data_IF_721660697314
#
_entry.id   IF_721660697314
#
_cell.length_a   1.000
_cell.length_b   1.000
_cell.length_c   1.000
_cell.angle_alpha   90.00
_cell.angle_beta   90.00
_cell.angle_gamma   90.00
#
_symmetry.space_group_name_H-M   'P 1'
#
loop_
_entity.id
_entity.type
_entity.pdbx_description
1 polymer ?
#
# COMPACT_ATOMS: atom_id res chain seq x y z
N UNK A 1 -18.62 -6.65 -38.71
CA UNK A 1 -18.79 -5.70 -37.74
C UNK A 1 -19.31 -5.93 -36.42
N UNK A 2 -20.39 -7.09 -36.41
CA UNK A 2 -21.28 -7.18 -35.91
C UNK A 2 -20.63 -7.99 -34.44
N UNK A 3 -20.13 -8.82 -34.82
CA UNK A 3 -18.98 -9.09 -33.18
C UNK A 3 -18.34 -8.12 -32.15
N UNK A 4 -16.96 -7.43 -33.13
CA UNK A 4 -16.76 -6.37 -32.78
C UNK A 4 -17.96 -4.95 -31.93
N UNK A 5 -18.81 -5.09 -31.97
CA UNK A 5 -19.78 -4.14 -31.52
C UNK A 5 -20.72 -4.81 -30.69
N UNK A 6 -20.72 -6.14 -30.55
CA UNK A 6 -21.66 -6.89 -29.04
C UNK A 6 -20.62 -7.44 -28.52
N UNK A 7 -19.16 -7.47 -28.75
CA UNK A 7 -18.10 -7.74 -27.61
C UNK A 7 -17.95 -6.26 -26.95
N UNK A 8 -18.20 -5.38 -27.65
CA UNK A 8 -18.15 -3.61 -27.01
C UNK A 8 -19.41 -3.81 -25.99
N UNK A 9 -20.53 -4.20 -26.44
CA UNK A 9 -21.72 -3.87 -25.40
C UNK A 9 -21.41 -5.16 -24.04
N UNK A 10 -21.04 -6.24 -24.54
CA UNK A 10 -20.85 -7.37 -23.65
C UNK A 10 -19.95 -6.88 -22.46
N UNK A 11 -18.40 -6.47 -23.13
CA UNK A 11 -17.81 -5.36 -22.25
C UNK A 11 -18.43 -4.10 -21.28
N UNK A 12 -19.40 -3.50 -22.18
CA UNK A 12 -19.60 -2.14 -21.42
C UNK A 12 -20.54 -3.20 -20.30
N UNK A 13 -21.52 -3.94 -20.54
CA UNK A 13 -22.73 -4.60 -19.61
C UNK A 13 -21.95 -5.37 -18.50
N UNK A 14 -20.30 -5.73 -18.67
CA UNK A 14 -19.94 -6.80 -17.75
C UNK A 14 -19.30 -5.92 -16.92
N UNK A 15 -19.11 -4.63 -17.12
CA UNK A 15 -18.39 -3.44 -16.22
C UNK A 15 -19.76 -2.83 -15.55
N UNK A 16 -20.74 -2.11 -16.12
CA UNK A 16 -22.01 -1.97 -15.59
C UNK A 16 -22.46 -2.74 -14.30
N UNK A 17 -22.44 -4.03 -14.48
CA UNK A 17 -22.70 -5.18 -13.37
C UNK A 17 -21.65 -5.32 -12.66
N UNK A 18 -20.46 -5.03 -12.39
CA UNK A 18 -19.54 -5.06 -12.04
C UNK A 18 -19.28 -3.68 -10.68
N UNK A 19 -19.90 -2.71 -11.56
CA UNK A 19 -20.11 -1.52 -10.65
C UNK A 19 -21.21 -1.53 -10.01
N UNK A 20 -22.32 -1.64 -10.39
CA UNK A 20 -23.84 -1.95 -9.61
C UNK A 20 -23.65 -2.99 -8.49
N UNK A 21 -23.02 -4.23 -8.37
CA UNK A 21 -22.31 -4.94 -7.66
C UNK A 21 -21.24 -4.93 -6.66
N UNK A 22 -20.46 -4.10 -6.88
CA UNK A 22 -19.36 -3.78 -6.35
C UNK A 22 -19.69 -3.61 -4.79
N UNK A 23 -20.59 -2.43 -3.96
CA UNK A 23 -21.08 -2.39 -2.85
C UNK A 23 -21.48 -3.72 -2.30
N UNK A 24 -21.84 -4.50 -2.96
CA UNK A 24 -22.31 -6.25 -2.19
C UNK A 24 -21.15 -6.85 -1.41
N UNK A 25 -20.31 -6.89 -2.92
CA UNK A 25 -19.26 -7.33 -2.91
C UNK A 25 -18.09 -7.16 -2.31
N UNK A 26 -17.98 -5.48 -1.67
CA UNK A 26 -17.04 -5.49 -0.93
C UNK A 26 -17.87 -5.79 0.50
N UNK A 27 -19.05 -5.45 0.67
CA UNK A 27 -19.54 -5.96 1.70
C UNK A 27 -19.22 -7.06 2.52
N UNK A 28 -19.72 -8.17 1.57
CA UNK A 28 -19.34 -9.32 1.23
C UNK A 28 -17.81 -9.67 2.14
N UNK A 29 -16.84 -9.75 1.37
CA UNK A 29 -15.25 -9.45 1.02
C UNK A 29 -15.08 -8.97 2.84
N UNK A 30 -15.45 -8.03 2.72
CA UNK A 30 -15.54 -7.38 4.53
C UNK A 30 -15.88 -7.89 5.55
N UNK A 31 -17.34 -8.70 5.26
CA UNK A 31 -17.71 -9.66 6.24
C UNK A 31 -17.27 -10.78 6.62
N UNK A 32 -16.52 -11.53 5.38
CA UNK A 32 -16.16 -12.81 5.25
C UNK A 32 -14.67 -12.71 5.73
N UNK A 33 -13.65 -11.89 5.60
CA UNK A 33 -12.25 -11.60 6.54
C UNK A 33 -12.55 -10.93 7.49
N UNK A 34 -13.70 -10.71 8.71
CA UNK A 34 -13.99 -10.28 9.50
C UNK A 34 -14.12 -11.73 10.15
N UNK A 35 -14.99 -12.59 9.98
CA UNK A 35 -14.89 -14.20 10.18
C UNK A 35 -14.48 -15.00 10.60
N UNK A 36 -13.30 -15.26 8.52
CA UNK A 36 -11.92 -15.79 8.79
C UNK A 36 -10.73 -14.99 9.92
N UNK A 37 -10.54 -13.81 10.18
CA UNK A 37 -9.66 -13.42 10.31
C UNK A 37 -8.26 -13.38 9.38
N UNK A 38 -8.44 -13.59 7.88
CA UNK A 38 -7.21 -13.80 7.28
C UNK A 38 -6.49 -12.20 7.32
N UNK A 39 -6.78 -11.24 6.92
CA UNK A 39 -6.74 -10.52 7.55
C UNK A 39 -5.95 -9.36 7.97
N UNK A 40 -7.09 -9.55 9.12
CA UNK A 40 -6.82 -8.88 10.61
C UNK A 40 -5.70 -8.91 10.79
N UNK A 41 -5.00 -10.43 10.91
CA UNK A 41 -3.93 -10.49 11.46
C UNK A 41 -2.32 -10.17 11.12
N UNK A 42 -2.44 -9.63 9.71
CA UNK A 42 -0.92 -9.15 9.47
C UNK A 42 -0.46 -8.28 10.22
N UNK A 43 -1.14 -7.01 10.22
CA UNK A 43 -0.56 -6.06 10.96
C UNK A 43 0.22 -6.87 12.32
N UNK A 44 -0.84 -7.17 13.46
CA UNK A 44 0.04 -7.83 14.32
C UNK A 44 1.44 -8.78 14.29
N UNK A 45 0.77 -9.75 13.13
CA UNK A 45 2.37 -10.54 12.57
C UNK A 45 3.43 -9.50 12.00
N UNK A 46 3.31 -8.50 11.89
CA UNK A 46 4.31 -7.48 11.43
C UNK A 46 5.40 -6.81 12.61
N UNK A 47 4.39 -6.80 13.58
CA UNK A 47 5.36 -6.36 15.02
C UNK A 47 6.09 -7.86 15.45
N UNK A 48 5.40 -9.10 15.16
CA UNK A 48 6.20 -10.28 15.48
C UNK A 48 7.66 -10.48 14.94
N UNK A 49 7.39 -10.10 13.69
CA UNK A 49 8.75 -10.42 12.32
C UNK A 49 9.88 -9.29 12.74
N UNK A 50 9.38 -7.86 13.33
CA UNK A 50 9.95 -7.04 13.52
C UNK A 50 11.17 -7.45 14.80
N UNK A 51 10.60 -8.30 16.06
CA UNK A 51 11.31 -8.36 16.86
C UNK A 51 11.87 -9.68 15.99
N UNK A 52 11.81 -10.89 15.54
CA UNK A 52 12.47 -11.88 15.16
C UNK A 52 13.53 -11.34 14.39
N UNK A 53 13.64 -10.44 13.44
CA UNK A 53 14.49 -9.57 12.38
C UNK A 53 14.84 -8.51 12.94
N UNK A 54 14.98 -8.13 13.81
CA UNK A 54 15.40 -7.27 14.35
C UNK A 54 16.52 -6.69 14.11
N UNK A 55 17.72 -7.60 14.03
CA UNK A 55 19.17 -6.96 13.70
C UNK A 55 19.18 -6.09 12.30
N UNK A 56 18.40 -6.50 11.11
CA UNK A 56 18.25 -5.69 9.65
C UNK A 56 17.63 -4.88 9.21
N UNK A 57 16.40 -5.13 10.66
CA UNK A 57 15.57 -4.22 10.60
C UNK A 57 15.59 -3.09 11.14
N UNK A 58 15.97 -3.12 12.42
CA UNK A 58 16.21 -1.70 13.35
C UNK A 58 17.28 -0.53 13.44
N UNK A 59 17.87 -0.76 12.25
CA UNK A 59 18.95 0.11 11.63
C UNK A 59 17.91 0.75 10.43
N UNK A 60 17.40 0.20 9.62
CA UNK A 60 16.34 1.34 8.48
C UNK A 60 15.37 1.87 9.35
N UNK A 61 14.79 1.21 11.21
CA UNK A 61 13.73 1.89 11.36
C UNK A 61 14.27 3.25 11.56
N UNK A 62 15.87 3.26 12.68
CA UNK A 62 16.36 4.14 13.28
C UNK A 62 16.29 5.23 12.89
N UNK A 63 17.47 4.79 11.31
CA UNK A 63 17.17 5.86 10.24
C UNK A 63 16.29 6.50 9.79
N UNK A 64 15.12 5.98 9.46
CA UNK A 64 13.64 6.74 8.90
C UNK A 64 13.11 7.21 10.31
N UNK A 65 13.32 7.21 11.21
CA UNK A 65 12.61 7.70 12.83
C UNK A 65 12.96 9.04 13.35
N UNK A 66 14.32 8.80 13.65
CA UNK A 66 15.04 10.54 13.79
C UNK A 66 14.51 11.50 12.92
N UNK A 67 14.55 11.60 11.43
CA UNK A 67 14.57 12.54 10.83
C UNK A 67 13.19 12.82 10.40
N UNK A 68 12.48 11.82 10.15
CA UNK A 68 11.29 12.01 10.24
C UNK A 68 10.70 13.38 11.53
N UNK A 69 10.86 12.39 12.86
CA UNK A 69 10.14 13.13 13.98
C UNK A 69 11.04 14.52 14.31
N UNK A 70 11.98 14.52 13.64
CA UNK A 70 12.72 15.92 13.48
C UNK A 70 12.08 16.86 12.79
N UNK A 71 11.77 16.64 11.24
CA UNK A 71 11.11 17.11 10.33
C UNK A 71 9.11 17.57 11.39
N UNK A 72 8.91 16.80 11.54
CA UNK A 72 7.39 17.07 11.74
C UNK A 72 7.54 17.72 13.18
N UNK A 73 8.42 18.09 13.96
CA UNK A 73 8.48 18.89 14.96
C UNK A 73 8.95 20.27 15.00
N UNK A 74 9.91 20.92 13.54
CA UNK A 74 9.88 21.70 12.99
C UNK A 74 8.71 22.15 12.04
N UNK A 75 8.04 21.35 11.29
CA UNK A 75 6.74 22.13 11.27
C UNK A 75 5.68 22.58 11.80
N UNK A 76 5.97 21.40 13.07
CA UNK A 76 4.51 21.47 14.08
C UNK A 76 4.71 22.55 14.57
N UNK A 77 6.06 23.53 15.14
CA UNK A 77 6.67 24.53 16.24
C UNK A 77 5.87 25.99 14.68
N UNK A 78 6.51 25.35 13.48
CA UNK A 78 5.91 26.96 12.38
C UNK A 78 5.09 27.27 12.47
N UNK A 79 3.75 26.32 12.31
CA UNK A 79 2.47 25.76 12.05
C UNK A 79 1.87 26.75 13.70
N UNK A 80 1.96 26.04 14.89
CA UNK A 80 1.63 26.67 15.68
C UNK A 80 2.48 28.09 16.18
N UNK A 81 3.06 28.16 15.42
CA UNK A 81 3.26 30.15 15.60
C UNK A 81 2.48 30.79 14.76
N UNK A 82 2.54 30.43 13.39
CA UNK A 82 1.88 30.76 12.30
C UNK A 82 0.36 30.90 11.90
N UNK A 83 -0.27 29.30 11.72
CA UNK A 83 -1.39 29.16 11.76
C UNK A 83 -2.43 28.84 12.71
N UNK A 84 -1.46 28.83 14.53
CA UNK A 84 -2.21 28.40 15.44
C UNK A 84 -3.45 29.89 15.71
N UNK A 85 -2.91 31.32 15.39
CA UNK A 85 -3.12 32.35 16.03
C UNK A 85 -4.91 32.66 15.04
N UNK A 86 -4.47 32.30 13.63
CA UNK A 86 -5.48 32.21 12.52
C UNK A 86 -6.53 31.31 13.01
N UNK A 87 -6.46 29.97 13.34
CA UNK A 87 -7.07 28.80 13.40
C UNK A 87 -7.77 29.14 14.40
N UNK A 88 -7.12 29.62 15.58
CA UNK A 88 -7.89 29.98 16.80
C UNK A 88 -8.90 31.07 17.24
N UNK A 89 -8.25 31.92 16.36
CA UNK A 89 -9.65 32.97 15.93
C UNK A 89 -10.71 32.77 15.46
N UNK A 90 -10.54 32.00 14.34
CA UNK A 90 -11.91 31.20 13.39
C UNK A 90 -12.55 29.97 14.24
N UNK A 91 -12.19 29.22 14.65
CA UNK A 91 -12.39 28.22 15.89
C UNK A 91 -13.18 29.02 17.21
N UNK A 92 -12.73 29.79 17.11
CA UNK A 92 -13.43 30.49 18.65
C UNK A 92 -14.55 31.37 18.11
N UNK A 93 -14.57 31.91 16.92
CA UNK A 93 -16.07 32.80 16.24
C UNK A 93 -16.89 31.62 16.38
N UNK A 94 -16.64 30.79 15.72
CA UNK A 94 -17.67 29.19 15.29
C UNK A 94 -17.92 28.42 16.08
N UNK A 95 -17.19 27.82 17.40
CA UNK A 95 -17.48 27.12 18.34
C UNK A 95 -17.48 27.40 19.23
N UNK A 96 -17.33 28.98 19.74
CA UNK A 96 -16.70 29.61 20.91
C UNK A 96 -15.61 29.22 21.74
N UNK A 97 -15.74 28.92 23.08
CA UNK A 97 -14.91 28.40 24.01
C UNK A 97 -13.89 27.20 23.85
N UNK A 98 -14.70 25.89 23.05
CA UNK A 98 -14.54 25.01 23.15
C UNK A 98 -13.53 24.70 21.33
N UNK A 99 -13.77 26.71 20.57
CA UNK A 99 -12.69 26.30 19.66
C UNK A 99 -11.24 26.47 20.19
N UNK A 100 -10.96 26.32 21.36
CA UNK A 100 -8.97 26.41 21.50
C UNK A 100 -8.71 24.62 21.54
N UNK A 101 -9.56 23.96 21.67
CA UNK A 101 -9.11 22.50 22.09
C UNK A 101 -9.25 22.20 20.43
N UNK A 102 -10.78 22.73 19.32
CA UNK A 102 -10.65 22.50 18.25
C UNK A 102 -9.37 23.08 17.34
N UNK A 103 -9.42 24.45 17.52
CA UNK A 103 -7.94 24.47 16.83
C UNK A 103 -6.44 24.14 17.18
N UNK A 104 -5.90 23.57 18.02
CA UNK A 104 -5.13 23.12 18.99
C UNK A 104 -5.27 21.51 17.65
N UNK A 105 -6.38 20.90 17.71
CA UNK A 105 -6.62 19.74 16.86
C UNK A 105 -5.94 20.06 15.36
N UNK A 106 -6.91 21.15 15.00
CA UNK A 106 -7.38 20.93 13.58
C UNK A 106 -5.64 21.83 13.01
N UNK A 107 -4.42 22.24 13.62
CA UNK A 107 -3.85 23.26 13.36
C UNK A 107 -2.13 21.84 13.46
N UNK A 108 -2.31 20.72 14.62
CA UNK A 108 -1.63 19.87 14.46
C UNK A 108 -1.72 18.95 13.25
N UNK A 109 -3.15 18.82 12.49
CA UNK A 109 -3.52 18.31 11.35
C UNK A 109 -3.07 18.61 10.30
N UNK A 110 -2.88 19.72 9.81
CA UNK A 110 -2.94 20.69 8.90
C UNK A 110 -0.79 20.43 8.90
N UNK A 111 -0.60 20.99 10.29
CA UNK A 111 1.21 20.49 10.56
C UNK A 111 1.51 18.72 9.88
N UNK A 112 0.92 17.93 10.25
CA UNK A 112 1.11 16.68 10.03
C UNK A 112 1.29 16.33 8.24
N UNK A 113 -0.23 16.91 7.80
CA UNK A 113 -0.15 16.76 6.28
C UNK A 113 0.85 17.53 5.78
N UNK A 114 1.58 18.85 6.19
CA UNK A 114 2.20 19.27 5.26
C UNK A 114 3.61 18.92 5.46
N UNK A 115 3.92 18.24 6.69
CA UNK A 115 4.90 17.22 6.76
C UNK A 115 5.08 16.09 5.81
N UNK A 116 3.95 15.61 5.71
CA UNK A 116 3.90 14.32 4.64
C UNK A 116 3.85 15.16 3.20
N UNK A 117 3.57 15.76 3.08
CA UNK A 117 3.51 16.54 1.54
C UNK A 117 4.89 17.09 1.37
N UNK A 118 5.93 17.39 2.07
CA UNK A 118 7.35 17.94 1.95
C UNK A 118 7.89 16.82 1.81
N UNK A 119 7.46 15.81 2.78
CA UNK A 119 8.54 14.11 3.00
C UNK A 119 8.22 13.47 1.77
N UNK A 120 6.77 13.67 0.73
CA UNK A 120 6.69 12.83 -0.49
C UNK A 120 6.75 13.16 -1.54
N UNK A 121 6.75 14.93 -1.92
CA UNK A 121 7.18 15.77 -3.07
C UNK A 121 7.96 16.86 -2.83
N UNK A 122 8.27 16.94 -2.15
CA UNK A 122 9.64 18.47 -1.68
C UNK A 122 11.11 17.54 -1.90
N UNK A 123 10.61 16.43 -0.79
CA UNK A 123 12.23 16.27 -0.90
C UNK A 123 12.73 15.00 -2.10
N UNK A 124 13.52 14.83 -2.78
CA UNK A 124 14.01 14.81 -3.68
C UNK A 124 13.87 12.56 -3.59
N UNK A 125 13.81 12.30 -4.70
CA UNK A 125 13.09 10.96 -4.66
C UNK A 125 13.92 10.41 -3.92
N UNK A 126 15.36 10.79 -3.30
CA UNK A 126 16.08 9.99 -2.22
C UNK A 126 16.00 10.59 -0.58
N UNK A 127 14.47 11.23 -0.55
CA UNK A 127 14.13 11.90 0.71
C UNK A 127 14.13 10.57 1.33
N UNK A 128 14.65 11.15 2.74
CA UNK A 128 14.88 10.12 3.85
C UNK A 128 13.79 8.68 4.23
N UNK A 129 12.40 8.58 4.29
CA UNK A 129 11.77 7.76 4.63
C UNK A 129 10.92 6.98 3.49
N UNK A 130 10.91 7.41 2.07
CA UNK A 130 10.54 6.65 1.11
C UNK A 130 11.14 5.44 0.48
N UNK A 131 12.55 5.65 0.42
CA UNK A 131 13.77 4.48 -0.26
C UNK A 131 14.03 3.90 1.51
N UNK A 132 13.60 4.24 2.56
CA UNK A 132 13.95 3.43 3.34
C UNK A 132 12.64 2.37 3.43
N UNK A 133 11.49 2.65 3.16
CA UNK A 133 10.34 1.89 3.80
C UNK A 133 10.02 1.18 2.39
N UNK A 134 10.60 1.30 1.25
CA UNK A 134 11.06 0.73 -0.07
C UNK A 134 12.15 -0.43 0.34
N UNK A 135 13.34 -0.10 0.65
CA UNK A 135 13.85 -1.10 1.59
C UNK A 135 13.44 -2.15 2.12
N UNK A 136 12.96 -1.98 3.24
CA UNK A 136 12.39 -2.38 4.28
C UNK A 136 11.18 -3.46 3.65
N UNK A 137 10.11 -2.85 2.55
CA UNK A 137 9.64 -3.39 1.89
C UNK A 137 10.42 -4.71 1.54
N UNK A 138 11.14 -4.19 0.41
CA UNK A 138 12.27 -5.49 -0.50
C UNK A 138 12.52 -6.67 0.45
N UNK A 139 13.27 -6.11 1.78
CA UNK A 139 13.61 -7.02 2.31
C UNK A 139 12.97 -8.33 2.81
N UNK A 140 11.60 -7.85 3.39
CA UNK A 140 10.48 -8.76 4.09
C UNK A 140 10.29 -9.32 2.65
N UNK A 141 10.11 -9.12 1.85
CA UNK A 141 9.80 -10.14 0.32
C UNK A 141 10.82 -10.77 0.14
N UNK A 142 12.29 -10.15 0.03
CA UNK A 142 13.19 -11.80 0.49
C UNK A 142 13.16 -12.51 1.60
N UNK A 143 12.53 -12.30 2.95
CA UNK A 143 12.27 -13.15 3.77
C UNK A 143 11.20 -13.92 3.33
N UNK A 144 10.41 -13.48 2.84
CA UNK A 144 9.10 -14.55 1.90
C UNK A 144 9.84 -15.49 0.72
N UNK A 145 11.07 -15.80 0.48
CA UNK A 145 11.03 -16.09 -0.41
C UNK A 145 11.30 -15.17 -2.15
N UNK A 146 11.09 -14.66 -2.21
CA UNK A 146 10.25 -13.54 -3.00
C UNK A 146 12.02 -12.49 -3.86
N UNK A 147 13.08 -13.17 -3.87
CA UNK A 147 13.90 -12.89 -4.20
C UNK A 147 14.08 -12.32 -5.77
N UNK A 148 13.32 -13.72 -6.58
CA UNK A 148 13.00 -13.43 -8.05
C UNK A 148 12.15 -12.39 -8.26
N UNK A 149 11.38 -11.68 -7.62
CA UNK A 149 10.59 -10.90 -8.12
C UNK A 149 11.47 -9.02 -7.80
N UNK A 150 12.07 -9.01 -6.95
CA UNK A 150 12.78 -7.84 -5.99
C UNK A 150 14.04 -7.73 -6.95
N UNK A 151 14.72 -8.94 -7.17
CA UNK A 151 16.20 -8.33 -7.60
C UNK A 151 16.19 -7.98 -9.24
N UNK A 152 15.02 -8.30 -10.19
CA UNK A 152 14.81 -7.91 -11.78
C UNK A 152 14.11 -6.53 -11.24
N UNK A 153 13.25 -6.62 -10.21
CA UNK A 153 12.59 -5.24 -9.84
C UNK A 153 13.64 -3.59 -9.40
N UNK A 154 14.48 -4.36 -8.84
CA UNK A 154 16.09 -3.51 -8.41
C UNK A 154 16.46 -3.01 -9.67
N UNK A 155 16.79 -4.12 -10.25
CA UNK A 155 17.84 -3.70 -11.46
C UNK A 155 17.35 -2.28 -12.72
N UNK A 156 15.64 -3.07 -12.47
CA UNK A 156 15.62 -1.60 -13.57
C UNK A 156 15.44 -0.10 -12.68
N UNK A 157 16.39 0.47 -13.49
CA UNK A 157 16.44 2.32 -13.19
C UNK A 157 15.62 2.87 -13.89
N UNK A 158 14.67 3.21 -12.80
CA UNK A 158 13.85 3.55 -13.33
C UNK A 158 14.28 5.11 -13.48
N UNK A 159 14.61 6.11 -14.33
CA UNK A 159 15.23 7.29 -14.79
C UNK A 159 14.02 8.34 -13.84
N UNK A 160 14.86 8.45 -12.70
CA UNK A 160 14.23 9.68 -12.03
C UNK A 160 13.39 10.37 -12.88
N UNK A 161 12.21 11.27 -12.95
CA UNK A 161 11.81 12.06 -13.39
C UNK A 161 12.73 13.34 -12.58
N UNK A 162 13.16 14.37 -13.28
CA UNK A 162 14.57 15.32 -13.41
C UNK A 162 13.79 16.32 -12.22
N UNK A 163 13.94 16.45 -11.43
CA UNK A 163 13.57 17.27 -10.23
C UNK A 163 12.96 18.56 -10.10
N UNK A 164 13.39 18.91 -11.46
CA UNK A 164 12.90 20.00 -11.96
C UNK A 164 11.43 19.78 -13.16
N UNK A 165 11.60 18.44 -13.38
CA UNK A 165 10.11 18.15 -14.50
C UNK A 165 8.83 17.66 -12.86
N UNK A 166 9.04 17.45 -12.08
CA UNK A 166 8.14 17.02 -11.06
C UNK A 166 8.04 18.43 -10.24
N UNK A 167 8.64 19.62 -10.08
CA UNK A 167 8.62 20.79 -9.72
C UNK A 167 7.21 21.56 -10.52
N UNK A 168 7.74 21.61 -11.78
CA UNK A 168 6.74 22.51 -12.99
C UNK A 168 5.55 21.25 -13.53
N UNK A 169 5.41 20.67 -13.04
CA UNK A 169 4.01 19.44 -13.68
C UNK A 169 2.92 19.85 -12.87
N UNK A 170 2.26 21.43 -13.69
CA UNK A 170 1.31 22.14 -13.05
C UNK A 170 -0.14 21.31 -13.53
N UNK A 171 0.39 20.32 -14.22
CA UNK A 171 -1.01 19.28 -14.23
C UNK A 171 -1.13 18.12 -12.91
N UNK A 172 -0.11 18.15 -12.42
CA UNK A 172 -0.14 17.48 -11.38
C UNK A 172 -0.57 18.40 -9.78
N UNK A 173 -0.90 19.41 -10.09
CA UNK A 173 -0.99 20.24 -8.97
C UNK A 173 -2.59 20.82 -8.76
N UNK A 174 -2.61 21.08 -10.29
CA UNK A 174 -4.70 20.84 -10.78
C UNK A 174 -4.98 19.79 -10.27
N UNK A 175 -4.57 18.68 -10.70
CA UNK A 175 -5.43 17.21 -10.10
C UNK A 175 -5.29 17.13 -8.89
N UNK A 176 -4.41 17.52 -7.96
CA UNK A 176 -3.94 17.50 -6.32
C UNK A 176 -5.03 18.18 -6.05
N UNK A 177 -5.19 19.69 -6.47
CA UNK A 177 -6.02 20.69 -6.20
C UNK A 177 -7.61 20.31 -6.33
N UNK A 178 -7.96 20.04 -7.22
CA UNK A 178 -8.96 19.65 -7.87
C UNK A 178 -9.19 18.00 -6.74
N UNK A 179 -8.44 17.50 -6.43
CA UNK A 179 -8.72 16.19 -5.37
C UNK A 179 -8.67 16.78 -4.02
N UNK A 180 -7.98 17.32 -4.10
CA UNK A 180 -8.83 18.23 -1.88
C UNK A 180 -9.82 18.60 -2.01
N UNK A 181 -10.07 19.40 -3.25
CA UNK A 181 -10.89 20.36 -3.17
C UNK A 181 -12.08 19.56 -3.05
N UNK A 182 -12.28 18.35 -3.66
CA UNK A 182 -13.55 17.17 -4.36
C UNK A 182 -13.81 16.30 -2.66
N UNK A 183 -12.48 16.29 -2.25
CA UNK A 183 -12.34 15.36 -0.98
C UNK A 183 -12.87 16.46 0.32
N UNK A 184 -12.76 17.53 0.26
CA UNK A 184 -13.19 18.72 1.30
C UNK A 184 -14.55 18.94 0.84
N UNK A 185 -15.48 19.06 -0.05
CA UNK A 185 -16.85 18.80 -0.92
C UNK A 185 -17.66 17.50 -0.14
N UNK A 186 -16.75 16.44 -0.28
CA UNK A 186 -17.62 15.15 0.26
C UNK A 186 -17.85 15.13 1.69
N UNK A 187 -16.57 15.81 2.35
CA UNK A 187 -16.66 15.82 3.93
C UNK A 187 -18.14 16.94 4.68
N UNK A 188 -18.32 17.67 3.41
CA UNK A 188 -19.35 18.65 3.95
C UNK A 188 -20.93 17.87 4.05
N UNK A 189 -21.12 16.76 3.60
CA UNK A 189 -22.15 16.30 3.56
C UNK A 189 -22.32 15.54 5.03
N UNK A 190 -23.06 15.61 6.31
CA UNK A 190 -22.80 15.52 7.84
C UNK A 190 -22.34 14.14 8.59
N UNK A 191 -23.20 13.08 7.72
CA UNK A 191 -22.76 11.79 7.56
C UNK A 191 -22.51 10.75 6.95
N UNK A 192 -22.82 10.99 5.62
CA UNK A 192 -22.05 10.45 3.99
C UNK A 192 -21.04 10.30 3.99
N UNK A 193 -20.59 12.03 4.49
CA UNK A 193 -18.97 12.27 3.94
C UNK A 193 -18.13 12.18 4.63
N UNK A 194 -18.22 11.89 5.87
CA UNK A 194 -17.21 11.39 6.70
C UNK A 194 -16.75 9.88 6.15
N UNK A 195 -17.94 8.87 6.04
CA UNK A 195 -17.87 7.46 5.69
C UNK A 195 -17.26 7.16 4.56
N UNK A 196 -17.94 8.17 3.34
CA UNK A 196 -17.26 7.96 2.11
C UNK A 196 -15.39 8.51 2.40
N UNK A 197 -15.10 9.59 3.06
CA UNK A 197 -14.02 10.20 3.19
C UNK A 197 -12.86 8.62 3.87
N UNK A 198 -13.45 8.08 5.05
CA UNK A 198 -12.72 7.43 5.56
C UNK A 198 -12.48 5.82 4.85
N UNK A 199 -13.56 5.49 4.49
CA UNK A 199 -13.37 4.47 3.53
C UNK A 199 -12.57 4.82 1.41
N UNK A 200 -12.49 6.15 1.61
CA UNK A 200 -11.37 6.37 0.22
C UNK A 200 -9.94 6.95 1.02
N UNK A 201 -10.00 7.20 2.24
CA UNK A 201 -8.37 7.09 2.17
C UNK A 201 -8.11 5.98 3.12
N UNK A 202 -8.98 5.20 3.47
CA UNK A 202 -8.14 3.38 4.37
C UNK A 202 -7.71 3.02 2.99
N UNK A 203 -8.85 2.96 1.89
CA UNK A 203 -8.23 2.43 0.24
C UNK A 203 -6.95 3.01 -0.07
N UNK A 204 -6.88 4.22 -0.33
CA UNK A 204 -5.92 5.09 -0.86
C UNK A 204 -4.16 4.80 0.01
N UNK A 205 -4.64 4.89 1.26
CA UNK A 205 -3.44 4.28 1.98
C UNK A 205 -2.65 3.13 1.79
N UNK A 206 -3.64 1.84 1.62
CA UNK A 206 -2.92 0.41 1.42
C UNK A 206 -2.78 0.65 -0.19
N UNK A 207 -3.34 0.91 -1.03
CA UNK A 207 -2.73 1.36 -2.24
C UNK A 207 -1.32 2.33 -2.20
N UNK A 208 -0.78 3.24 -1.70
CA UNK A 208 0.34 3.91 -1.39
C UNK A 208 1.67 3.08 -0.79
N UNK A 209 1.03 2.17 -0.10
CA UNK A 209 1.96 0.81 1.12
C UNK A 209 2.13 0.03 0.07
N UNK A 210 1.26 -0.37 -0.87
CA UNK A 210 1.12 -1.37 -1.79
C UNK A 210 2.21 -1.13 -3.35
N UNK A 211 2.57 0.41 -3.46
CA UNK A 211 2.67 0.60 -4.64
C UNK A 211 4.46 0.77 -5.01
N UNK A 212 4.87 -0.20 -4.15
CA UNK A 212 6.38 -0.73 -3.93
C UNK A 212 5.90 -1.83 -4.77
N UNK A 213 4.96 -2.88 -4.71
CA UNK A 213 4.73 -4.18 -5.43
C UNK A 213 4.74 -3.95 -6.85
N UNK A 214 3.73 -3.15 -6.95
CA UNK A 214 3.48 -2.60 -8.03
C UNK A 214 4.40 -2.49 -9.12
N UNK A 215 5.59 -1.68 -8.49
CA UNK A 215 6.70 -1.10 -9.49
C UNK A 215 7.08 -2.46 -9.36
N UNK A 216 8.15 -2.95 -8.87
CA UNK A 216 8.60 -4.58 -8.74
C UNK A 216 8.12 -5.57 -9.77
N UNK A 217 6.52 -5.75 -9.58
CA UNK A 217 6.00 -6.49 -10.62
C UNK A 217 6.10 -5.70 -12.44
N UNK A 218 6.32 -4.18 -12.91
CA UNK A 218 5.71 -4.04 -13.62
C UNK A 218 4.37 -3.66 -14.07
N UNK A 219 3.58 -3.95 -12.93
CA UNK A 219 2.41 -3.59 -13.11
C UNK A 219 2.03 -1.93 -14.00
N UNK A 220 0.84 -1.63 -14.95
CA UNK A 220 0.91 -0.44 -15.23
C UNK A 220 -0.30 0.37 -14.66
N UNK A 221 -0.41 1.47 -13.69
CA UNK A 221 -1.39 2.21 -13.03
C UNK A 221 -2.52 1.28 -12.78
N UNK A 222 -3.10 1.55 -14.19
CA UNK A 222 -4.72 0.86 -14.37
C UNK A 222 -4.60 -0.63 -14.14
N UNK A 223 -3.48 -1.44 -14.56
CA UNK A 223 -3.17 -2.86 -14.16
C UNK A 223 -3.28 -2.89 -12.79
N UNK A 224 -3.04 -2.22 -12.21
CA UNK A 224 -1.98 -2.53 -10.48
C UNK A 224 -3.87 -1.96 -9.67
N UNK A 225 -4.35 -0.52 -9.79
CA UNK A 225 -5.80 -0.81 -9.68
C UNK A 225 -7.02 -1.14 -9.94
N UNK A 226 -6.13 -2.14 -10.80
CA UNK A 226 -8.06 -3.07 -11.22
C UNK A 226 -8.02 -4.25 -10.30
N UNK A 227 -6.41 -4.77 -10.87
CA UNK A 227 -6.17 -6.43 -10.44
C UNK A 227 -6.29 -6.35 -8.85
N UNK A 228 -5.36 -5.70 -8.50
CA UNK A 228 -5.56 -5.85 -6.80
C UNK A 228 -6.49 -4.75 -5.80
N UNK A 229 -6.40 -3.77 -6.20
CA UNK A 229 -7.67 -3.18 -5.56
C UNK A 229 -8.96 -3.60 -5.96
N UNK A 230 -9.80 -3.56 -6.57
CA UNK A 230 -10.58 -3.99 -7.38
C UNK A 230 -11.52 -5.34 -6.70
N UNK A 231 -10.31 -5.94 -7.07
CA UNK A 231 -10.44 -7.83 -6.70
C UNK A 231 -10.83 -8.24 -5.53
N UNK A 232 -10.09 -7.39 -4.14
CA UNK A 232 -9.89 -7.76 -3.09
C UNK A 232 -10.39 -7.05 -1.97
N UNK A 233 -11.26 -5.60 -2.22
CA UNK A 233 -11.53 -4.51 -1.89
C UNK A 233 -12.08 -4.54 -0.69
N UNK A 234 -13.00 -5.56 -0.40
CA UNK A 234 -13.37 -5.93 0.92
C UNK A 234 -12.36 -6.26 1.78
N UNK A 235 -11.54 -6.77 1.44
CA UNK A 235 -10.30 -6.96 2.59
C UNK A 235 -9.09 -6.70 3.21
N UNK A 236 -9.07 -6.05 1.76
CA UNK A 236 -8.03 -4.61 2.05
C UNK A 236 -8.72 -3.20 2.88
N UNK A 237 -10.46 -3.23 2.43
CA UNK A 237 -10.70 -2.18 3.75
C UNK A 237 -10.90 -2.62 5.18
N UNK A 238 -10.69 -4.22 5.45
CA UNK A 238 -11.10 -4.51 6.48
C UNK A 238 -9.41 -4.65 7.41
N UNK A 239 -8.53 -5.11 6.00
CA UNK A 239 -6.88 -4.58 7.12
C UNK A 239 -6.75 -2.92 7.10
N UNK A 240 -7.37 -1.91 6.34
CA UNK A 240 -7.18 -0.89 6.75
C UNK A 240 -7.46 -0.30 7.88
N UNK A 241 -9.01 -0.83 7.84
CA UNK A 241 -9.37 -0.55 9.57
C UNK A 241 -8.63 -0.70 10.96
N UNK A 242 -7.83 -1.85 10.57
CA UNK A 242 -6.95 -2.58 11.29
C UNK A 242 -5.98 -1.29 11.70
N UNK A 243 -5.46 -1.71 10.65
CA UNK A 243 -3.97 -0.26 10.58
C UNK A 243 -4.40 0.94 10.89
N UNK A 244 -5.76 1.00 10.79
CA UNK A 244 -6.14 2.74 11.00
C UNK A 244 -6.48 2.75 12.90
N UNK A 245 -7.14 1.72 13.18
CA UNK A 245 -6.95 1.24 14.67
C UNK A 245 -5.62 1.14 15.39
N UNK A 246 -5.13 0.67 14.68
CA UNK A 246 -3.29 0.60 15.58
C UNK A 246 -2.62 1.67 15.50
N UNK A 247 -2.73 2.52 14.50
CA UNK A 247 -2.33 3.73 14.27
C UNK A 247 -2.72 4.93 15.07
N UNK A 248 -4.04 4.93 15.17
CA UNK A 248 -4.96 5.67 15.73
C UNK A 248 -4.29 6.09 17.71
N UNK A 249 -3.37 5.06 18.15
CA UNK A 249 -2.50 5.04 19.09
C UNK A 249 -1.90 6.43 19.20
N UNK A 250 -1.92 7.57 19.99
CA UNK A 250 -0.83 8.56 19.64
C UNK A 250 0.69 7.97 20.12
N UNK A 251 1.42 8.53 19.34
CA UNK A 251 2.75 8.68 19.58
C UNK A 251 3.28 7.40 18.91
N UNK A 252 2.98 6.22 19.93
CA UNK A 252 3.24 5.06 19.28
C UNK A 252 2.75 4.76 18.47
N UNK A 253 1.64 4.63 17.63
CA UNK A 253 1.03 4.37 16.52
C UNK A 253 1.71 5.09 15.51
N UNK A 254 1.77 6.41 15.26
CA UNK A 254 2.16 7.12 14.05
C UNK A 254 3.59 6.85 13.80
N UNK A 255 4.58 5.86 14.92
CA UNK A 255 6.06 5.89 14.20
C UNK A 255 6.18 4.49 14.21
N UNK A 256 5.63 3.68 15.41
CA UNK A 256 6.10 2.60 15.83
C UNK A 256 5.09 1.60 14.94
N UNK A 257 3.59 1.80 14.94
CA UNK A 257 2.86 0.69 14.18
C UNK A 257 2.57 1.14 12.69
N UNK A 258 2.72 2.46 12.41
CA UNK A 258 2.99 2.68 10.96
C UNK A 258 4.42 1.79 10.02
N UNK A 259 5.23 1.34 11.12
CA UNK A 259 6.43 0.88 10.60
C UNK A 259 5.98 -1.06 10.22
N UNK A 260 5.30 -1.14 11.45
CA UNK A 260 5.38 -2.37 11.77
C UNK A 260 4.13 -2.95 11.05
N UNK A 261 3.06 -2.56 10.64
CA UNK A 261 2.10 -2.47 9.45
C UNK A 261 2.44 -2.34 8.42
N UNK A 262 3.53 -1.93 8.08
CA UNK A 262 4.19 -1.76 6.02
C UNK A 262 4.72 -3.44 6.18
N UNK A 263 5.23 -3.62 7.11
CA UNK A 263 5.84 -4.81 7.34
C UNK A 263 5.10 -5.97 7.44
N UNK A 264 4.00 -5.68 8.06
CA UNK A 264 2.64 -7.13 7.45
C UNK A 264 2.02 -6.63 6.54
N UNK A 265 2.32 -6.08 5.79
CA UNK A 265 1.29 -5.58 4.85
C UNK A 265 2.68 -6.09 3.20
N UNK A 266 3.68 -6.08 3.51
CA UNK A 266 4.72 -6.79 2.62
C UNK A 266 4.66 -8.01 2.71
N UNK A 267 4.74 -8.65 4.11
CA UNK A 267 4.59 -9.81 3.88
C UNK A 267 3.32 -10.98 3.79
N UNK A 268 1.93 -10.37 4.09
CA UNK A 268 1.04 -10.58 3.30
C UNK A 268 1.04 -10.87 1.89
N UNK A 269 1.65 -9.40 1.54
CA UNK A 269 1.81 -9.53 -0.10
C UNK A 269 2.96 -10.57 -0.57
N UNK A 270 3.90 -10.02 -0.14
CA UNK A 270 5.02 -11.88 -0.34
C UNK A 270 4.14 -13.20 -0.31
N UNK A 271 3.44 -13.56 0.70
CA UNK A 271 3.07 -15.09 0.87
C UNK A 271 1.65 -15.09 -0.71
N UNK A 272 1.26 -13.73 -0.60
CA UNK A 272 0.30 -13.93 -1.73
C UNK A 272 0.89 -14.52 -3.27
N UNK A 273 2.24 -13.79 -3.44
CA UNK A 273 2.52 -13.91 -4.54
C UNK A 273 3.34 -15.42 -4.16
N UNK A 274 3.89 -16.37 -2.96
CA UNK A 274 3.56 -17.51 -3.04
C UNK A 274 2.95 -18.09 -3.70
N UNK A 275 1.76 -18.10 -2.93
CA UNK A 275 0.38 -18.98 -3.15
C UNK A 275 -0.17 -19.02 -4.81
N UNK A 276 -0.02 -17.95 -5.13
CA UNK A 276 -0.23 -17.52 -6.98
C UNK A 276 0.99 -18.57 -8.02
N UNK A 277 2.42 -18.64 -7.49
CA UNK A 277 3.25 -19.30 -7.88
C UNK A 277 3.24 -21.28 -7.74
N UNK A 278 2.99 -21.35 -6.72
CA UNK A 278 2.09 -22.71 -6.00
C UNK A 278 1.01 -23.23 -7.38
N UNK A 279 -0.07 -22.50 -7.04
CA UNK A 279 -1.10 -22.84 -7.69
C UNK A 279 -0.73 -22.49 -9.66
N UNK A 280 0.27 -21.77 -9.82
CA UNK A 280 0.58 -22.01 -11.53
C UNK A 280 1.14 -23.16 -11.63
N UNK A 281 2.03 -23.58 -10.75
CA UNK A 281 2.88 -25.39 -10.52
C UNK A 281 1.70 -26.43 -10.79
N UNK A 282 1.05 -26.20 -9.74
CA UNK A 282 -0.14 -27.25 -10.07
C UNK A 282 -0.79 -27.55 -11.29
N UNK A 283 -1.27 -26.09 -11.95
CA UNK A 283 -2.01 -26.26 -13.06
C UNK A 283 -1.09 -26.56 -14.33
N UNK A 284 0.46 -26.45 -14.42
CA UNK A 284 1.02 -27.27 -15.02
C UNK A 284 0.81 -28.60 -15.02
N UNK A 285 0.46 -29.64 -16.44
CA UNK A 285 0.38 -30.78 -16.30
C UNK A 285 1.82 -31.34 -15.87
N UNK A 286 2.32 -32.13 -14.94
CA UNK A 286 3.04 -33.31 -14.52
C UNK A 286 3.84 -33.52 -15.79
N UNK A 287 4.58 -32.95 -17.03
CA UNK A 287 5.25 -33.32 -17.96
C UNK A 287 6.76 -34.21 -17.34
N UNK A 288 5.82 -35.31 -17.07
CA UNK A 288 7.07 -36.47 -17.27
C UNK A 288 7.99 -36.33 -17.84
N UNK A 289 9.32 -35.53 -17.28
CA UNK A 289 10.39 -34.80 -17.72
C UNK A 289 10.90 -36.57 -18.77
N UNK A 290 10.67 -36.69 -19.86
CA UNK A 290 11.30 -37.97 -21.03
C UNK A 290 13.00 -38.26 -20.89
N UNK A 291 13.49 -37.08 -20.46
CA UNK A 291 15.03 -36.95 -20.12
C UNK A 291 15.40 -38.09 -18.59
N UNK A 292 14.65 -38.06 -18.44
CA UNK A 292 14.61 -39.16 -16.88
C UNK A 292 14.56 -39.99 -17.01
N UNK A 293 13.52 -40.35 -17.86
CA UNK A 293 13.25 -42.09 -17.98
C UNK A 293 14.45 -42.98 -19.34
N UNK A 294 14.76 -42.06 -19.81
CA UNK A 294 15.81 -42.17 -20.91
C UNK A 294 17.39 -42.86 -20.09
N UNK A 295 17.50 -42.56 -19.24
CA UNK A 295 18.77 -42.37 -18.28
C UNK A 295 18.39 -43.42 -17.34
N UNK A 296 17.40 -43.73 -16.58
CA UNK A 296 17.39 -44.91 -16.24
C UNK A 296 17.28 -45.89 -17.20
N UNK A 297 16.58 -45.83 -18.00
CA UNK A 297 16.74 -47.39 -18.96
C UNK A 297 18.06 -47.66 -19.28
N UNK A 298 18.87 -46.44 -19.70
CA UNK A 298 20.12 -46.76 -20.36
C UNK A 298 21.17 -47.43 -18.99
N UNK A 299 20.80 -46.78 -17.92
CA UNK A 299 21.64 -47.34 -16.64
C UNK A 299 21.34 -48.91 -16.49
N UNK A 300 20.01 -49.21 -16.61
CA UNK A 300 19.24 -50.77 -16.50
C UNK A 300 19.82 -52.09 -17.68
N UNK A 301 19.91 -51.12 -18.47
CA UNK A 301 20.26 -52.11 -20.01
C UNK A 301 22.22 -52.39 -19.91
N UNK A 302 22.84 -51.35 -19.64
CA UNK A 302 23.95 -51.15 -19.46
C UNK A 302 24.63 -52.31 -18.52
N UNK A 303 23.68 -52.25 -17.07
CA UNK A 303 23.95 -53.59 -15.94
C UNK A 303 23.71 -54.52 -16.01
N UNK A 304 22.74 -55.10 -17.29
CA UNK A 304 22.19 -56.08 -17.88
C UNK A 304 23.17 -57.09 -18.66
N UNK A 305 23.98 -56.05 -19.59
CA UNK A 305 24.62 -56.62 -20.23
C UNK A 305 26.45 -56.70 -19.90
N UNK A 306 26.07 -56.39 -18.80
CA UNK A 306 27.86 -57.08 -17.98
C UNK A 306 27.63 -58.47 -17.12
N UNK A 307 26.43 -59.04 -16.86
CA UNK A 307 26.15 -60.57 -16.53
C UNK A 307 26.28 -61.05 -17.40
N UNK A 308 26.65 -61.21 -18.53
CA UNK A 308 26.01 -62.01 -19.61
C UNK A 308 27.21 -62.63 -20.42
#
# INVERSE_FOLDING_TARGET
MDTFYNDWINACVARAQMEILRPFRVALGAYSSLLKGDCLYYPFKGIVIFFEDWENILPIYISAFFPTLLLQTILELFSFFYLFPVNFLLMCCTAGPMGFLLALTTTRSEASKAAQTITNCVLPSDAILPPKMNSLFDHILCLTGNERVVIPGKLQRVVPPSPTAEVFNISGWVSSIYAMLTATFIKTLPILGPVISAYNNLLADIHSRSSRLYRLQRLRRRQAEYYHLKQKEGQLLMLGVCIYVLESIPVIGTLFFRFTNQIGIAYMQGLELQSKKQGMIELLPVESNPVQDHLTQNTENDLQKKNT
#
